data_IF_766974431735
#
_entry.id   IF_766974431735
#
_cell.length_a   1.000
_cell.length_b   1.000
_cell.length_c   1.000
_cell.angle_alpha   90.00
_cell.angle_beta   90.00
_cell.angle_gamma   90.00
#
_symmetry.space_group_name_H-M   'P 1'
#
loop_
_entity.id
_entity.type
_entity.pdbx_description
1 polymer ?
#
# COMPACT_ATOMS: atom_id res chain seq x y z
N UNK A 1 -29.83 14.25 3.69
CA UNK A 1 -29.00 13.68 2.91
C UNK A 1 -27.99 12.84 3.59
N UNK A 2 -27.50 11.83 3.83
CA UNK A 2 -26.15 11.69 4.79
C UNK A 2 -25.82 11.26 3.44
N UNK A 3 -24.85 11.88 2.93
CA UNK A 3 -23.51 11.59 1.77
C UNK A 3 -22.63 10.77 2.42
N UNK A 4 -22.49 9.07 2.11
CA UNK A 4 -21.34 8.74 2.50
C UNK A 4 -20.38 8.72 1.48
N UNK A 5 -18.91 9.57 1.98
CA UNK A 5 -18.23 10.03 0.53
C UNK A 5 -17.23 8.81 1.23
N UNK A 6 -16.81 8.04 -0.07
CA UNK A 6 -15.48 7.35 0.25
C UNK A 6 -14.38 8.43 -0.25
N UNK A 7 -12.86 8.40 0.58
CA UNK A 7 -11.96 9.36 0.41
C UNK A 7 -11.07 8.72 -1.05
N UNK A 8 -10.12 9.34 -1.69
CA UNK A 8 -9.84 9.69 -2.82
C UNK A 8 -9.35 8.29 -3.20
N UNK A 9 -8.14 7.93 -2.15
CA UNK A 9 -7.12 6.55 -2.54
C UNK A 9 -7.45 5.31 -2.80
N UNK A 10 -8.85 5.54 -1.68
CA UNK A 10 -9.57 4.17 -1.38
C UNK A 10 -8.94 3.48 0.46
N UNK A 11 -8.17 4.27 0.62
CA UNK A 11 -7.25 4.30 1.92
C UNK A 11 -8.16 3.27 3.05
N UNK A 12 -9.35 3.32 3.40
CA UNK A 12 -10.45 2.99 4.03
C UNK A 12 -11.23 1.90 3.08
N UNK A 13 -11.20 0.53 3.49
CA UNK A 13 -11.79 -0.15 2.58
C UNK A 13 -13.68 -0.17 2.77
N UNK A 14 -14.43 -0.27 1.34
CA UNK A 14 -16.40 0.20 1.47
C UNK A 14 -16.69 -0.99 -0.05
N UNK A 15 -17.46 -2.33 0.46
CA UNK A 15 -17.69 -2.70 -0.12
C UNK A 15 -19.56 -2.63 -0.40
N UNK A 16 -20.16 -2.84 -1.26
CA UNK A 16 -21.78 -2.56 -1.73
C UNK A 16 -22.65 -3.70 -1.86
N UNK A 17 -23.48 -4.14 -1.52
CA UNK A 17 -24.62 -5.14 -2.11
C UNK A 17 -25.85 -4.00 -1.99
N UNK A 18 -26.07 -4.36 -3.54
CA UNK A 18 -27.25 -3.13 -3.54
C UNK A 18 -28.46 -4.45 -3.98
N UNK A 19 -29.75 -4.41 -4.02
CA UNK A 19 -30.94 -5.51 -4.73
C UNK A 19 -31.80 -4.35 -5.82
N UNK A 20 -32.53 -5.47 -6.83
CA UNK A 20 -33.01 -4.41 -7.57
C UNK A 20 -34.30 -4.36 -6.38
N UNK A 21 -34.77 -4.64 -5.48
CA UNK A 21 -35.66 -4.43 -4.71
C UNK A 21 -35.48 -3.60 -3.65
N UNK A 22 -34.38 -2.75 -3.57
CA UNK A 22 -34.02 -1.78 -2.74
C UNK A 22 -33.28 -2.14 -1.09
N UNK A 23 -32.75 -3.71 -1.33
CA UNK A 23 -31.88 -3.60 -0.27
C UNK A 23 -30.47 -3.25 -0.13
N UNK A 24 -30.17 -2.67 0.22
CA UNK A 24 -28.93 -1.90 0.99
C UNK A 24 -27.81 -2.29 1.70
N UNK A 25 -26.70 -3.15 1.66
CA UNK A 25 -25.37 -3.76 2.61
C UNK A 25 -24.44 -3.15 2.35
N UNK A 26 -24.16 -2.58 3.04
CA UNK A 26 -22.16 -2.09 3.18
C UNK A 26 -21.63 -2.89 4.58
N UNK A 27 -20.44 -2.89 3.52
CA UNK A 27 -19.17 -3.40 4.74
C UNK A 27 -17.70 -3.27 4.28
N UNK A 28 -17.22 -3.01 5.61
CA UNK A 28 -15.39 -2.37 4.69
C UNK A 28 -14.84 -3.87 4.32
N UNK A 29 -15.35 -5.18 4.56
CA UNK A 29 -14.37 -6.10 3.80
C UNK A 29 -15.92 -7.00 3.24
N UNK A 30 -15.18 -7.52 2.03
CA UNK A 30 -16.37 -7.75 1.23
C UNK A 30 -17.22 -9.60 2.10
N UNK A 31 -16.09 -10.24 2.66
CA UNK A 31 -17.00 -11.34 3.60
C UNK A 31 -17.54 -11.10 4.44
N UNK A 32 -18.06 -9.89 5.19
CA UNK A 32 -18.86 -9.73 5.91
C UNK A 32 -20.65 -9.36 5.63
N UNK A 33 -20.31 -9.25 3.71
CA UNK A 33 -21.60 -9.45 3.04
C UNK A 33 -21.63 -10.91 2.36
N UNK A 34 -20.99 -11.53 2.69
CA UNK A 34 -21.34 -13.07 1.95
C UNK A 34 -22.22 -14.27 2.48
N UNK A 35 -22.44 -13.88 3.79
CA UNK A 35 -23.42 -14.60 4.36
C UNK A 35 -24.65 -14.19 4.23
N UNK A 36 -25.20 -12.80 3.99
CA UNK A 36 -26.16 -11.90 3.70
C UNK A 36 -26.63 -12.08 2.00
N UNK A 37 -25.49 -12.56 1.19
CA UNK A 37 -26.18 -12.31 -0.41
C UNK A 37 -26.53 -14.36 -0.47
N UNK A 38 -26.01 -14.97 0.24
CA UNK A 38 -26.31 -16.44 0.33
C UNK A 38 -27.44 -16.67 1.18
N UNK A 39 -28.35 -16.01 1.57
CA UNK A 39 -29.50 -15.72 2.52
C UNK A 39 -30.21 -15.49 1.95
N UNK A 40 -29.78 -14.49 0.60
CA UNK A 40 -31.14 -13.56 0.08
C UNK A 40 -31.80 -14.68 -1.50
N UNK A 41 -32.80 -14.70 -1.47
CA UNK A 41 -33.54 -14.79 -3.00
C UNK A 41 -33.48 -13.75 -4.23
N UNK A 42 -33.02 -13.18 -3.80
CA UNK A 42 -32.49 -11.92 -5.31
C UNK A 42 -31.56 -11.69 -5.35
N UNK A 43 -31.16 -11.86 -7.13
CA UNK A 43 -29.48 -11.71 -7.54
C UNK A 43 -29.24 -10.45 -6.73
N UNK A 44 -28.01 -10.42 -6.55
CA UNK A 44 -27.39 -9.02 -5.91
C UNK A 44 -25.18 -9.86 -6.36
N UNK A 45 -24.55 -8.42 -6.98
CA UNK A 45 -23.32 -8.67 -6.75
C UNK A 45 -22.96 -7.88 -5.41
N UNK A 46 -21.42 -8.34 -5.15
CA UNK A 46 -20.68 -7.42 -3.86
C UNK A 46 -19.61 -7.08 -5.03
N UNK A 47 -19.37 -5.59 -4.76
CA UNK A 47 -18.73 -4.70 -5.51
C UNK A 47 -17.76 -3.94 -4.50
N UNK A 48 -16.59 -3.32 -4.63
CA UNK A 48 -16.19 -2.35 -4.05
C UNK A 48 -17.00 -1.20 -4.42
N UNK A 49 -17.32 -0.35 -3.32
CA UNK A 49 -17.71 1.10 -3.76
C UNK A 49 -15.98 1.88 -4.33
N UNK A 50 -16.72 2.90 -5.76
CA UNK A 50 -15.33 3.42 -5.92
C UNK A 50 -14.52 4.55 -5.06
N UNK A 51 -13.46 4.43 -4.80
CA UNK A 51 -12.63 5.79 -4.23
C UNK A 51 -13.11 7.15 -5.07
N UNK A 52 -12.93 8.03 -4.24
CA UNK A 52 -13.33 9.09 -4.24
C UNK A 52 -14.89 9.79 -4.86
N UNK A 53 -15.56 8.65 -4.32
CA UNK A 53 -16.98 8.84 -4.64
C UNK A 53 -17.89 8.97 -3.59
N UNK A 54 -19.31 9.43 -4.03
CA UNK A 54 -20.60 9.63 -3.15
C UNK A 54 -21.72 8.52 -3.81
N UNK A 55 -22.75 8.37 -2.94
CA UNK A 55 -23.79 7.84 -3.27
C UNK A 55 -24.84 7.99 -2.45
N UNK A 56 -25.58 8.85 -3.27
CA UNK A 56 -27.07 9.14 -2.79
C UNK A 56 -28.22 8.32 -2.65
N UNK A 57 -28.76 8.05 -1.88
CA UNK A 57 -29.90 6.93 -2.10
C UNK A 57 -31.27 7.58 -1.23
N UNK A 58 -32.30 7.60 -2.12
CA UNK A 58 -33.76 7.55 -1.82
C UNK A 58 -34.13 6.51 -0.40
N UNK A 59 -34.47 7.18 0.98
CA UNK A 59 -35.07 6.32 1.71
C UNK A 59 -36.84 5.99 1.12
N UNK A 60 -37.23 4.95 0.81
CA UNK A 60 -38.56 4.71 1.00
C UNK A 60 -39.41 4.06 2.60
N UNK A 61 -40.47 4.19 2.47
CA UNK A 61 -40.98 4.10 3.83
C UNK A 61 -40.81 2.94 4.21
N UNK A 62 -40.78 1.99 3.40
CA UNK A 62 -40.57 0.39 3.37
C UNK A 62 -39.11 0.16 4.14
N UNK A 63 -38.13 1.40 4.22
CA UNK A 63 -36.84 0.65 4.88
C UNK A 63 -36.28 0.82 3.56
N UNK A 64 -36.57 0.52 2.62
CA UNK A 64 -35.80 0.02 1.10
C UNK A 64 -35.33 1.14 0.72
N UNK A 65 -33.74 1.16 0.14
CA UNK A 65 -33.59 2.68 -0.83
C UNK A 65 -33.67 2.14 -2.28
N UNK A 66 -33.25 3.43 -2.83
CA UNK A 66 -33.14 3.94 -4.49
C UNK A 66 -31.92 4.62 -4.80
N UNK A 67 -31.36 3.74 -5.36
CA UNK A 67 -29.95 5.10 -6.07
C UNK A 67 -30.53 5.94 -6.47
N UNK A 68 -30.15 7.17 -6.26
CA UNK A 68 -30.37 9.09 -6.99
C UNK A 68 -29.29 9.35 -7.90
N UNK A 69 -28.37 9.19 -6.76
CA UNK A 69 -26.64 9.80 -7.98
C UNK A 69 -25.92 9.45 -6.77
N UNK A 70 -24.94 8.95 -8.51
CA UNK A 70 -23.56 8.43 -7.83
C UNK A 70 -22.74 9.17 -8.51
N UNK A 71 -21.90 9.69 -7.56
CA UNK A 71 -20.90 11.02 -8.54
C UNK A 71 -19.64 11.07 -7.51
N UNK A 72 -18.38 11.10 -8.71
CA UNK A 72 -17.30 11.19 -7.96
C UNK A 72 -16.85 12.69 -7.71
N UNK A 73 -16.41 12.77 -6.25
CA UNK A 73 -16.26 13.80 -5.78
C UNK A 73 -15.04 14.52 -5.82
N UNK A 74 -13.98 13.93 -6.06
CA UNK A 74 -12.56 13.48 -6.26
C UNK A 74 -11.77 12.66 -6.77
N UNK A 75 -10.76 13.38 -7.46
CA UNK A 75 -9.43 12.75 -8.34
C UNK A 75 -8.27 12.69 -7.80
N UNK A 76 -7.51 11.88 -7.86
CA UNK A 76 -6.15 12.36 -7.38
C UNK A 76 -5.38 13.47 -8.31
N UNK A 77 -5.70 13.25 -9.32
CA UNK A 77 -5.18 15.06 -10.26
C UNK A 77 -6.16 16.03 -10.33
N UNK A 78 -6.95 16.28 -9.06
CA UNK A 78 -7.97 17.75 -8.91
C UNK A 78 -7.14 17.89 -7.66
N UNK A 79 -6.87 19.40 -7.79
CA UNK A 79 -7.22 19.49 -6.00
C UNK A 79 -7.78 19.58 -5.05
N UNK A 80 -7.63 19.70 -4.29
CA UNK A 80 -8.69 18.93 -2.79
C UNK A 80 -9.29 20.19 -2.52
N UNK A 81 -10.67 20.09 -2.37
CA UNK A 81 -11.87 21.43 -2.51
C UNK A 81 -11.13 21.85 -0.67
N UNK A 82 -10.94 21.25 0.17
CA UNK A 82 -10.29 21.50 1.39
C UNK A 82 -9.61 22.41 1.31
N UNK A 83 -8.33 22.13 0.20
CA UNK A 83 -7.22 22.76 0.01
C UNK A 83 -7.51 24.31 0.49
N UNK A 84 -8.75 24.64 -0.19
CA UNK A 84 -9.13 26.66 -0.09
C UNK A 84 -8.76 26.80 1.48
N UNK A 85 -8.95 26.20 2.68
CA UNK A 85 -9.71 26.72 4.00
C UNK A 85 -8.81 26.25 4.90
N UNK A 86 -7.50 25.74 4.17
CA UNK A 86 -6.80 25.62 5.48
C UNK A 86 -5.38 26.16 4.49
N UNK A 87 -5.05 27.37 4.63
CA UNK A 87 -4.17 28.47 4.29
C UNK A 87 -2.38 27.92 5.18
N UNK A 88 -1.77 26.83 4.35
CA UNK A 88 -0.21 26.45 5.11
C UNK A 88 0.23 27.84 4.90
N UNK A 89 0.50 28.99 5.69
CA UNK A 89 1.32 29.97 5.10
C UNK A 89 2.87 28.89 4.60
N UNK A 90 3.70 29.87 3.98
CA UNK A 90 5.04 29.83 3.63
C UNK A 90 4.98 28.82 2.49
N UNK A 91 4.28 28.60 1.49
CA UNK A 91 4.65 27.59 0.34
C UNK A 91 4.89 28.81 -0.63
N UNK A 92 5.84 28.53 -1.06
CA UNK A 92 6.03 29.16 -2.03
C UNK A 92 6.12 28.92 -3.24
N UNK A 93 6.04 30.43 -4.40
CA UNK A 93 4.83 29.96 -5.63
C UNK A 93 5.98 29.83 -6.60
N UNK A 94 5.83 29.08 -7.67
CA UNK A 94 6.55 28.73 -8.99
C UNK A 94 7.40 27.21 -8.80
N UNK A 95 8.38 26.98 -9.82
CA UNK A 95 8.70 25.32 -9.64
C UNK A 95 10.66 25.89 -9.62
N UNK A 96 11.08 26.44 -8.70
CA UNK A 96 12.51 26.74 -8.77
C UNK A 96 12.81 25.61 -7.68
N UNK A 97 13.60 25.40 -7.73
CA UNK A 97 14.11 23.96 -7.45
C UNK A 97 13.75 23.63 -5.79
N UNK A 98 14.68 24.95 -4.86
CA UNK A 98 14.71 25.41 -3.82
C UNK A 98 13.19 25.37 -3.09
N UNK A 99 12.38 26.03 -3.53
CA UNK A 99 10.94 26.61 -3.55
C UNK A 99 10.51 24.66 -3.54
N UNK A 100 10.24 23.96 -4.84
CA UNK A 100 9.84 22.61 -4.91
C UNK A 100 9.80 22.35 -2.99
N UNK A 101 11.51 21.84 -3.06
CA UNK A 101 12.04 21.12 -1.87
C UNK A 101 11.48 21.83 -0.43
N UNK A 102 11.46 22.67 -0.45
CA UNK A 102 10.86 23.54 0.41
C UNK A 102 9.01 23.26 0.94
N UNK A 103 8.34 23.48 -0.48
CA UNK A 103 7.35 23.26 -0.15
C UNK A 103 7.06 21.65 -0.22
N UNK A 104 7.72 21.02 -0.17
CA UNK A 104 8.15 19.04 -0.08
C UNK A 104 7.78 18.96 1.37
N UNK A 105 8.57 19.67 1.56
CA UNK A 105 8.96 19.27 3.27
C UNK A 105 8.00 20.14 3.78
N UNK A 106 7.46 21.06 3.69
CA UNK A 106 6.42 21.92 4.87
C UNK A 106 5.13 20.88 4.45
N UNK A 107 4.47 20.40 3.39
CA UNK A 107 3.51 19.10 2.69
C UNK A 107 3.88 18.08 3.52
N UNK A 108 4.69 17.39 3.41
CA UNK A 108 5.23 16.04 4.32
C UNK A 108 4.94 16.32 6.07
N UNK A 109 5.57 17.78 5.75
CA UNK A 109 5.43 17.44 7.81
C UNK A 109 4.23 17.70 8.03
N UNK A 110 3.24 18.88 7.48
CA UNK A 110 1.73 18.81 8.02
C UNK A 110 1.00 17.49 7.24
N UNK A 111 1.04 16.76 6.31
CA UNK A 111 0.38 15.19 6.06
C UNK A 111 1.00 14.43 7.44
N UNK A 112 2.03 14.61 8.24
CA UNK A 112 2.90 13.62 9.33
C UNK A 112 1.80 14.44 10.60
N UNK A 113 1.88 15.53 10.59
CA UNK A 113 1.67 16.52 11.97
C UNK A 113 -0.31 16.47 12.44
N UNK A 114 -1.14 16.44 10.47
CA UNK A 114 -2.27 16.35 11.12
C UNK A 114 -2.57 14.65 11.64
N UNK A 115 -2.20 14.10 11.22
CA UNK A 115 -2.19 12.62 11.70
C UNK A 115 -1.56 12.38 12.78
N UNK A 116 -1.28 12.75 13.78
CA UNK A 116 -0.83 13.04 15.00
C UNK A 116 -2.56 12.81 15.91
N UNK A 117 -3.14 12.84 15.21
CA UNK A 117 -4.73 12.99 15.66
C UNK A 117 -5.57 11.63 16.28
N UNK A 118 -4.99 11.68 17.58
CA UNK A 118 -4.92 10.23 17.92
C UNK A 118 -5.36 10.04 19.87
N UNK A 119 -6.27 9.68 20.30
CA UNK A 119 -6.71 9.12 21.61
C UNK A 119 -5.80 7.60 22.30
N UNK A 120 -4.81 6.89 21.17
CA UNK A 120 -4.26 5.72 21.46
C UNK A 120 -2.89 5.78 20.83
N UNK A 121 -2.23 5.51 21.55
CA UNK A 121 -0.83 5.19 20.80
C UNK A 121 -0.13 4.79 19.67
N UNK A 122 0.55 5.84 19.15
CA UNK A 122 0.74 5.78 18.06
C UNK A 122 2.11 5.27 17.67
N UNK A 123 2.39 4.15 16.64
CA UNK A 123 3.75 3.64 15.96
C UNK A 123 3.90 3.87 14.97
N UNK A 124 4.87 3.13 14.16
CA UNK A 124 5.36 3.13 12.87
C UNK A 124 5.70 2.03 12.55
N UNK A 125 5.79 1.72 10.71
CA UNK A 125 6.42 0.57 10.50
C UNK A 125 7.52 0.90 9.72
N UNK A 126 8.79 0.39 10.04
CA UNK A 126 9.94 0.97 9.92
C UNK A 126 10.92 -0.12 8.74
N UNK A 127 10.92 -0.20 7.77
CA UNK A 127 11.74 -1.18 6.79
C UNK A 127 13.15 -0.55 6.63
N UNK A 128 13.67 0.03 7.03
CA UNK A 128 14.86 1.14 7.10
C UNK A 128 14.65 1.31 5.05
N UNK A 129 13.88 1.07 4.53
CA UNK A 129 13.33 1.57 2.72
C UNK A 129 13.59 3.47 2.76
N UNK A 130 13.65 3.88 2.04
CA UNK A 130 13.84 5.92 2.19
C UNK A 130 12.08 6.14 2.81
N UNK A 131 11.08 5.77 2.56
CA UNK A 131 9.68 6.03 2.63
C UNK A 131 9.59 5.87 4.19
N UNK A 132 9.62 4.65 4.35
CA UNK A 132 9.33 4.19 5.81
C UNK A 132 10.17 5.43 7.04
N UNK A 133 11.85 5.32 6.48
CA UNK A 133 12.52 6.13 7.32
C UNK A 133 12.34 7.58 7.32
N UNK A 134 11.78 8.03 6.10
CA UNK A 134 10.98 9.63 5.79
C UNK A 134 9.81 9.97 7.25
N UNK A 135 9.04 9.08 6.56
CA UNK A 135 7.38 9.31 8.01
C UNK A 135 7.91 8.86 9.63
N UNK A 136 9.00 7.31 10.13
CA UNK A 136 9.62 7.39 11.07
C UNK A 136 10.15 8.67 11.69
N UNK A 137 11.06 9.64 11.04
CA UNK A 137 12.12 10.27 11.38
C UNK A 137 11.01 11.89 11.49
N UNK A 138 10.16 11.68 10.77
CA UNK A 138 9.01 13.26 11.32
C UNK A 138 8.51 12.82 11.67
N UNK A 139 7.38 11.87 11.73
CA UNK A 139 7.04 11.33 12.99
C UNK A 139 7.71 11.43 14.46
N UNK A 140 8.73 10.94 15.07
CA UNK A 140 9.06 11.00 15.63
C UNK A 140 9.74 12.78 15.90
N UNK A 141 10.05 13.21 15.54
CA UNK A 141 10.76 14.43 15.10
C UNK A 141 9.19 15.53 16.32
N UNK A 142 7.96 15.36 15.15
CA UNK A 142 6.91 15.99 15.27
C UNK A 142 5.99 15.07 16.71
N UNK A 143 6.14 14.39 16.82
CA UNK A 143 5.57 13.75 18.26
C UNK A 143 6.53 14.59 19.21
N UNK A 144 7.91 14.64 19.69
CA UNK A 144 8.44 15.55 20.57
C UNK A 144 7.98 16.76 21.02
N UNK A 145 7.86 17.65 19.23
CA UNK A 145 7.10 18.74 19.08
C UNK A 145 6.03 19.03 20.24
N UNK A 146 5.25 18.45 19.68
CA UNK A 146 3.54 18.12 19.94
C UNK A 146 3.45 17.43 21.93
N UNK A 147 5.08 17.02 22.17
CA UNK A 147 5.22 16.57 23.71
C UNK A 147 4.06 15.26 23.96
N UNK A 148 4.06 14.45 23.19
CA UNK A 148 3.46 13.00 23.31
C UNK A 148 4.16 12.44 24.72
N UNK A 149 3.36 11.74 25.29
CA UNK A 149 3.55 11.33 26.88
C UNK A 149 4.61 10.40 26.84
N UNK A 150 4.42 9.83 25.69
CA UNK A 150 5.48 7.97 25.19
C UNK A 150 6.39 8.33 24.21
N UNK A 151 7.22 7.22 23.76
CA UNK A 151 8.36 7.28 22.82
C UNK A 151 7.38 6.59 21.82
N UNK A 152 7.83 7.08 20.50
CA UNK A 152 7.31 6.28 19.11
C UNK A 152 7.63 5.02 19.14
N UNK A 153 6.83 4.27 18.96
CA UNK A 153 7.65 2.71 18.85
C UNK A 153 7.49 2.68 17.05
N UNK A 154 9.10 1.75 17.05
CA UNK A 154 8.73 1.26 15.24
C UNK A 154 9.31 0.29 15.61
N UNK A 155 8.70 -0.35 14.23
CA UNK A 155 8.15 -1.82 14.21
C UNK A 155 9.08 -2.14 12.77
N UNK A 156 10.48 -3.02 12.38
CA UNK A 156 10.84 -4.22 11.79
C UNK A 156 10.38 -5.62 11.33
N UNK A 157 10.30 -6.30 10.57
CA UNK A 157 10.15 -7.64 10.30
C UNK A 157 11.22 -8.00 9.19
N UNK A 158 11.58 -9.16 9.57
CA UNK A 158 12.63 -9.90 8.52
C UNK A 158 13.63 -10.92 9.14
N UNK A 159 14.49 -11.92 8.34
CA UNK A 159 15.24 -12.15 9.33
C UNK A 159 16.53 -11.56 9.65
N UNK A 160 16.90 -11.88 10.62
CA UNK A 160 18.48 -11.57 11.55
C UNK A 160 19.50 -11.27 11.01
N UNK A 161 19.61 -11.23 9.46
CA UNK A 161 20.66 -11.03 8.51
C UNK A 161 19.95 -10.53 7.34
N UNK A 162 18.67 -9.72 7.53
CA UNK A 162 17.68 -9.50 6.34
C UNK A 162 18.97 -7.89 6.09
N UNK A 163 19.02 -7.23 4.75
CA UNK A 163 19.45 -5.78 4.80
C UNK A 163 18.27 -4.53 5.10
N UNK A 164 17.02 -4.76 5.37
CA UNK A 164 15.60 -4.51 5.93
C UNK A 164 15.83 -4.22 7.42
N UNK A 165 15.95 -5.15 8.02
CA UNK A 165 16.00 -4.98 9.22
C UNK A 165 17.50 -4.10 9.66
N UNK A 166 18.50 -4.77 8.77
CA UNK A 166 19.74 -4.15 9.57
C UNK A 166 19.65 -2.09 9.12
N UNK A 167 18.90 -2.28 7.83
CA UNK A 167 19.00 -0.50 7.66
C UNK A 167 17.45 -0.09 8.57
N UNK A 168 16.58 -0.53 9.03
CA UNK A 168 15.95 -0.01 10.03
C UNK A 168 16.40 0.10 11.43
N UNK A 169 17.16 -0.99 11.89
CA UNK A 169 17.44 -0.15 13.31
C UNK A 169 19.05 0.51 13.20
N UNK A 170 19.50 1.34 12.05
CA UNK A 170 20.30 2.29 11.60
C UNK A 170 19.59 3.64 11.99
N UNK A 171 18.01 3.03 11.34
CA UNK A 171 17.41 4.66 11.22
C UNK A 171 16.73 4.56 12.78
N UNK A 172 16.21 3.51 13.52
CA UNK A 172 15.59 3.67 14.22
C UNK A 172 17.05 4.31 15.75
N UNK A 173 18.32 3.86 15.72
CA UNK A 173 19.36 4.38 16.45
C UNK A 173 19.11 5.66 16.31
N UNK A 174 19.22 6.37 14.59
CA UNK A 174 19.73 7.69 14.45
C UNK A 174 18.57 8.44 15.27
N UNK A 175 17.13 7.99 14.87
CA UNK A 175 15.99 9.15 15.18
C UNK A 175 15.46 8.50 16.73
N UNK A 176 16.48 7.93 17.37
CA UNK A 176 16.10 7.49 18.82
C UNK A 176 14.58 6.62 19.48
N UNK A 177 13.99 6.08 18.25
CA UNK A 177 12.42 5.41 18.94
C UNK A 177 12.66 4.25 19.77
N UNK A 178 11.77 3.80 20.22
CA UNK A 178 11.58 2.31 20.62
C UNK A 178 11.28 1.43 19.42
N UNK A 179 12.80 0.89 19.26
CA UNK A 179 12.55 -0.06 18.04
C UNK A 179 12.08 -2.08 18.26
N UNK A 180 11.45 -2.08 17.65
CA UNK A 180 11.06 -3.55 17.61
C UNK A 180 11.07 -4.19 16.18
N UNK A 181 12.17 -5.30 16.69
CA UNK A 181 12.60 -5.80 15.25
C UNK A 181 11.92 -7.43 15.40
N UNK A 182 10.95 -7.48 14.74
CA UNK A 182 10.71 -9.00 14.55
C UNK A 182 11.11 -10.21 13.83
N UNK A 183 11.37 -10.83 14.05
CA UNK A 183 12.06 -12.19 13.44
C UNK A 183 10.85 -12.71 12.10
N UNK A 184 11.31 -13.03 11.50
CA UNK A 184 10.23 -13.59 10.55
C UNK A 184 10.96 -15.11 9.73
N UNK A 185 10.04 -16.34 9.88
CA UNK A 185 10.89 -17.64 9.23
C UNK A 185 9.61 -18.17 8.07
N UNK A 186 10.26 -18.34 6.76
CA UNK A 186 9.77 -19.37 5.58
C UNK A 186 8.34 -20.00 6.06
N UNK A 187 8.71 -20.48 7.26
CA UNK A 187 7.73 -21.50 7.77
C UNK A 187 6.67 -20.97 7.90
N UNK A 188 6.82 -19.67 9.19
CA UNK A 188 5.45 -19.14 9.51
C UNK A 188 4.98 -18.38 8.48
N UNK A 189 5.56 -17.78 7.59
CA UNK A 189 5.15 -17.63 6.52
C UNK A 189 4.16 -18.38 5.26
N UNK A 190 4.42 -19.27 5.39
CA UNK A 190 3.61 -20.34 4.95
C UNK A 190 2.02 -20.51 5.43
N UNK A 191 2.52 -20.58 6.53
CA UNK A 191 1.69 -21.47 7.48
C UNK A 191 0.03 -19.97 7.20
N UNK A 192 1.03 -19.10 7.42
CA UNK A 192 -0.15 -17.86 7.56
C UNK A 192 -0.71 -17.56 6.04
N UNK A 193 -0.07 -17.80 5.10
CA UNK A 193 -0.84 -17.59 3.49
C UNK A 193 -2.26 -17.87 3.08
N UNK A 194 -3.05 -19.16 4.03
CA UNK A 194 -4.47 -18.86 3.50
C UNK A 194 -5.14 -17.84 4.60
N UNK A 195 -4.82 -17.56 5.87
CA UNK A 195 -5.64 -16.98 6.77
C UNK A 195 -5.22 -15.30 5.95
N UNK A 196 -3.76 -14.87 5.69
CA UNK A 196 -3.18 -13.47 4.89
C UNK A 196 -4.32 -13.67 3.25
N UNK A 197 -4.65 -14.53 2.71
CA UNK A 197 -5.82 -14.87 1.45
C UNK A 197 -7.02 -14.15 2.09
N UNK A 198 -7.65 -15.02 2.98
CA UNK A 198 -8.55 -14.80 3.56
C UNK A 198 -9.14 -13.19 4.00
N UNK A 199 -8.16 -12.50 4.68
CA UNK A 199 -8.02 -10.89 4.61
C UNK A 199 -8.26 -10.35 3.59
N UNK A 200 -6.87 -10.52 2.77
CA UNK A 200 -6.77 -9.64 1.49
C UNK A 200 -8.14 -9.40 0.77
N UNK A 201 -8.83 -10.63 0.17
CA UNK A 201 -9.81 -11.07 -0.27
C UNK A 201 -9.46 -10.51 -1.89
N UNK A 202 -8.48 -11.53 -1.99
CA UNK A 202 -7.42 -10.97 -3.37
C UNK A 202 -6.64 -12.39 -3.38
N UNK A 203 -6.27 -12.36 -5.02
CA UNK A 203 -5.29 -13.49 -5.45
C UNK A 203 -3.99 -12.52 -6.04
N UNK A 204 -4.08 -11.39 -6.01
CA UNK A 204 -2.71 -10.63 -6.71
C UNK A 204 -1.76 -11.11 -6.00
N UNK A 205 -0.62 -11.86 -7.00
CA UNK A 205 0.77 -12.28 -6.29
C UNK A 205 1.54 -11.52 -5.87
N UNK A 206 1.93 -10.15 -6.17
CA UNK A 206 2.36 -9.64 -5.31
C UNK A 206 1.69 -8.63 -4.24
N UNK A 207 0.85 -8.60 -4.39
CA UNK A 207 -0.46 -8.25 -3.15
C UNK A 207 0.23 -9.00 -2.17
N UNK A 208 0.12 -10.29 -2.59
CA UNK A 208 0.22 -11.53 -1.19
C UNK A 208 1.68 -11.57 -1.01
N UNK A 209 2.59 -11.61 -1.85
CA UNK A 209 3.76 -11.81 -0.89
C UNK A 209 4.20 -10.60 -0.27
N UNK A 210 4.20 -9.52 -0.37
CA UNK A 210 4.13 -8.44 0.68
C UNK A 210 2.99 -8.61 1.87
N UNK A 211 2.12 -9.06 2.04
CA UNK A 211 1.05 -9.03 2.81
C UNK A 211 1.62 -10.05 3.94
N UNK A 212 2.25 -10.79 3.76
CA UNK A 212 2.63 -11.78 4.80
C UNK A 212 3.23 -11.47 5.71
N UNK A 213 4.40 -10.21 5.08
CA UNK A 213 5.69 -9.83 6.47
C UNK A 213 4.27 -9.19 7.16
N UNK A 214 3.73 -8.19 6.24
CA UNK A 214 2.92 -7.15 7.13
C UNK A 214 1.72 -7.56 8.30
N UNK A 215 1.40 -8.70 7.93
CA UNK A 215 0.19 -9.63 8.51
C UNK A 215 0.87 -9.73 9.73
N UNK A 216 2.04 -10.51 9.42
CA UNK A 216 2.61 -11.05 10.89
C UNK A 216 3.19 -9.64 11.49
N UNK A 217 3.92 -8.77 11.28
CA UNK A 217 4.10 -7.68 12.16
C UNK A 217 3.42 -7.11 12.58
N UNK A 218 1.86 -6.84 11.93
CA UNK A 218 0.25 -6.37 12.52
C UNK A 218 0.25 -7.47 13.97
N UNK A 219 0.03 -8.57 13.69
CA UNK A 219 -0.11 -9.60 14.76
C UNK A 219 0.91 -9.22 15.38
N UNK A 220 1.93 -9.30 15.90
CA UNK A 220 3.03 -9.02 16.86
C UNK A 220 2.85 -7.44 17.60
N UNK A 221 2.35 -6.62 16.63
CA UNK A 221 2.22 -5.04 17.70
C UNK A 221 0.92 -5.08 18.41
N UNK A 222 -0.26 -5.83 17.69
CA UNK A 222 -1.10 -6.35 18.90
C UNK A 222 -0.94 -7.17 20.03
N UNK A 223 -0.32 -8.13 19.83
CA UNK A 223 0.00 -9.08 21.28
C UNK A 223 0.85 -8.86 22.17
N UNK A 224 2.09 -8.12 21.50
CA UNK A 224 3.60 -7.37 22.00
C UNK A 224 3.57 -5.90 22.95
N UNK A 225 2.81 -4.91 21.86
CA UNK A 225 2.79 -3.58 22.49
C UNK A 225 1.30 -3.18 22.51
N UNK A 226 0.94 -1.58 22.95
CA UNK A 226 -0.15 -1.20 22.92
C UNK A 226 -0.30 0.06 22.14
N UNK A 227 0.84 0.00 21.17
CA UNK A 227 0.44 1.13 19.54
C UNK A 227 -0.70 0.47 18.94
N UNK A 228 -1.46 1.92 18.58
CA UNK A 228 -3.02 0.84 17.74
C UNK A 228 -2.91 1.92 16.51
N UNK A 229 -2.55 2.89 16.42
CA UNK A 229 -2.43 3.77 15.28
C UNK A 229 -0.93 3.66 15.13
N UNK A 230 -0.85 3.14 12.98
CA UNK A 230 0.41 2.69 13.02
C UNK A 230 0.70 3.55 11.50
N UNK A 231 1.48 3.88 11.61
CA UNK A 231 2.43 5.22 10.15
C UNK A 231 2.79 4.09 9.44
N UNK A 232 2.87 4.46 8.26
CA UNK A 232 3.55 3.39 7.60
C UNK A 232 3.65 4.47 6.18
N UNK A 233 4.59 4.18 5.06
CA UNK A 233 5.18 4.32 3.98
C UNK A 233 4.31 5.00 2.51
N UNK A 234 3.03 3.73 2.25
CA UNK A 234 2.46 3.62 1.50
C UNK A 234 2.00 4.59 0.40
N UNK A 235 2.04 4.61 -0.86
CA UNK A 235 1.84 5.55 -1.57
C UNK A 235 2.99 6.63 -2.99
N UNK A 236 4.13 6.28 -1.46
CA UNK A 236 5.63 7.25 -1.92
C UNK A 236 5.85 6.85 -3.14
N UNK A 237 6.14 5.27 -3.83
CA UNK A 237 6.37 4.59 -4.87
C UNK A 237 5.35 5.00 -5.81
N UNK A 238 3.98 4.71 -6.11
CA UNK A 238 3.16 5.30 -6.90
C UNK A 238 2.98 6.90 -7.29
N UNK A 239 3.07 7.80 -6.33
CA UNK A 239 3.46 9.31 -6.34
C UNK A 239 4.27 9.73 -7.06
N UNK A 240 5.87 9.15 -6.40
CA UNK A 240 7.09 9.61 -6.77
C UNK A 240 8.24 8.49 -7.80
N UNK A 241 7.14 8.10 -8.37
CA UNK A 241 7.59 7.07 -9.85
C UNK A 241 8.82 6.24 -9.33
N UNK A 242 9.03 5.89 -8.01
CA UNK A 242 9.60 5.17 -7.18
C UNK A 242 10.11 3.55 -7.46
N UNK A 243 8.99 2.47 -8.48
CA UNK A 243 9.25 1.63 -8.82
C UNK A 243 10.63 1.63 -9.69
N UNK A 244 11.57 0.47 -9.65
CA UNK A 244 12.36 0.23 -10.54
C UNK A 244 12.07 0.43 -12.10
N UNK A 245 11.23 -0.09 -12.32
CA UNK A 245 10.45 0.04 -13.74
C UNK A 245 10.30 1.31 -14.59
N UNK A 246 10.18 2.36 -13.69
CA UNK A 246 10.09 3.92 -14.57
C UNK A 246 12.03 4.28 -14.67
N UNK A 247 12.57 4.01 -14.65
CA UNK A 247 13.42 3.92 -15.48
C UNK A 247 13.48 3.62 -16.93
N UNK A 248 12.58 2.92 -17.07
CA UNK A 248 12.08 2.42 -18.45
C UNK A 248 10.87 3.46 -18.99
N UNK A 249 10.51 4.56 -18.42
CA UNK A 249 9.45 4.98 -19.07
C UNK A 249 9.72 5.77 -20.50
N UNK A 250 9.52 5.75 -21.18
CA UNK A 250 9.52 6.34 -22.71
C UNK A 250 9.72 7.77 -23.09
N UNK A 251 8.97 8.47 -21.84
CA UNK A 251 8.97 10.14 -21.57
C UNK A 251 9.02 10.06 -20.23
N UNK A 252 8.79 11.13 -19.81
CA UNK A 252 8.27 11.86 -18.28
C UNK A 252 6.49 12.05 -18.61
N UNK A 253 5.85 12.49 -19.51
CA UNK A 253 4.88 11.85 -19.17
C UNK A 253 3.78 10.61 -19.57
N UNK A 254 4.79 9.69 -20.01
CA UNK A 254 4.06 8.24 -19.83
C UNK A 254 4.62 7.63 -18.57
N UNK A 255 5.42 8.40 -18.23
CA UNK A 255 5.99 8.19 -16.27
C UNK A 255 4.57 8.90 -15.69
N UNK A 256 4.28 9.81 -15.91
CA UNK A 256 3.32 10.55 -14.49
C UNK A 256 2.30 10.18 -15.49
N UNK A 257 1.54 9.89 -16.43
CA UNK A 257 0.15 9.13 -16.59
C UNK A 257 0.11 7.60 -15.94
N UNK A 258 1.55 6.62 -15.64
CA UNK A 258 1.73 5.83 -14.92
C UNK A 258 1.06 5.91 -13.19
N UNK A 259 1.82 6.94 -12.88
CA UNK A 259 1.70 7.29 -11.43
C UNK A 259 0.62 7.31 -11.14
N UNK A 260 -0.48 8.34 -12.20
CA UNK A 260 -1.98 8.29 -11.85
C UNK A 260 -2.41 7.37 -12.10
N UNK A 261 -2.29 6.40 -13.02
CA UNK A 261 -2.63 4.99 -12.73
C UNK A 261 -2.29 4.23 -11.50
N UNK A 262 -1.40 3.92 -11.29
CA UNK A 262 -1.05 3.16 -9.89
C UNK A 262 -2.08 4.27 -8.47
N UNK A 263 -2.02 5.17 -8.55
CA UNK A 263 -2.83 5.77 -7.38
C UNK A 263 -4.17 6.18 -7.33
N UNK A 264 -4.89 5.47 -8.62
CA UNK A 264 -6.30 4.79 -8.69
C UNK A 264 -6.47 3.94 -8.48
N UNK A 265 -5.22 2.96 -8.74
CA UNK A 265 -5.59 1.52 -8.75
C UNK A 265 -4.81 0.73 -7.11
N UNK A 266 -4.03 2.05 -6.49
CA UNK A 266 -3.79 1.92 -4.97
C UNK A 266 -4.62 0.79 -4.11
N UNK A 267 -6.40 0.98 -4.27
CA UNK A 267 -7.09 0.37 -3.50
C UNK A 267 -7.27 -1.24 -3.91
N UNK A 268 -6.64 -1.86 -4.92
CA UNK A 268 -6.79 -2.66 -5.16
C UNK A 268 -5.24 -3.40 -4.74
N UNK A 269 -4.41 -2.74 -4.73
CA UNK A 269 -2.89 -3.55 -4.91
C UNK A 269 -2.10 -3.00 -3.09
N UNK A 270 -1.10 -1.76 -2.95
CA UNK A 270 -0.66 -1.82 -2.04
C UNK A 270 -1.37 -1.08 -0.46
N UNK A 271 -2.53 -0.48 -0.99
CA UNK A 271 -3.47 0.49 0.27
C UNK A 271 -4.26 -0.85 0.28
N UNK A 272 -5.07 -1.80 -0.22
CA UNK A 272 -6.12 -2.78 0.49
C UNK A 272 -4.96 -4.01 0.96
N UNK A 273 -3.47 -3.89 0.78
CA UNK A 273 -2.67 -4.78 1.49
C UNK A 273 -2.44 -4.29 3.12
N UNK A 274 -1.83 -2.81 2.89
CA UNK A 274 -1.95 -2.13 3.98
C UNK A 274 -3.57 -2.18 5.14
N UNK A 275 -3.74 -1.95 4.54
CA UNK A 275 -5.73 -1.66 5.43
C UNK A 275 -5.63 -3.44 5.37
N UNK A 276 -5.85 -4.21 5.14
CA UNK A 276 -6.47 -5.60 5.57
C UNK A 276 -5.95 -6.46 6.37
N UNK A 277 -3.88 -6.20 6.65
CA UNK A 277 -3.18 -6.78 6.90
C UNK A 277 -2.83 -5.96 8.15
N UNK A 278 -3.16 -5.05 9.08
CA UNK A 278 -3.60 -3.88 9.41
C UNK A 278 -4.67 -4.31 10.48
N UNK A 279 -5.69 -4.08 9.54
CA UNK A 279 -7.30 -4.39 10.36
C UNK A 279 -7.19 -5.90 10.71
N UNK A 280 -6.92 -6.56 10.23
CA UNK A 280 -7.04 -8.24 10.54
C UNK A 280 -6.56 -8.14 11.97
N UNK A 281 -5.65 -7.44 12.42
CA UNK A 281 -5.45 -7.50 14.24
C UNK A 281 -5.61 -6.34 15.19
N UNK A 282 -6.40 -5.30 14.65
CA UNK A 282 -7.34 -4.40 15.02
C UNK A 282 -6.51 -2.77 14.93
N UNK A 283 -5.53 -3.14 14.26
CA UNK A 283 -5.05 -1.87 13.96
C UNK A 283 -5.53 -0.46 13.21
N UNK A 284 -5.07 0.63 13.49
CA UNK A 284 -5.53 1.43 12.44
C UNK A 284 -4.25 2.08 11.38
N UNK A 285 -3.93 2.04 10.21
CA UNK A 285 -3.37 2.46 9.25
C UNK A 285 -3.40 3.83 8.85
N UNK A 286 -1.99 4.77 9.17
CA UNK A 286 -2.36 6.01 8.34
C UNK A 286 -0.57 6.00 7.46
N UNK A 287 -1.05 6.64 6.30
CA UNK A 287 -0.20 7.04 5.18
C UNK A 287 -0.31 8.40 5.02
N UNK A 288 1.07 9.30 5.15
CA UNK A 288 0.68 10.60 5.38
C UNK A 288 1.67 10.65 3.22
N UNK A 289 2.41 10.13 2.80
CA UNK A 289 2.12 9.92 1.43
C UNK A 289 1.15 10.16 0.39
N UNK A 290 0.15 10.01 1.11
CA UNK A 290 -1.70 9.73 0.28
C UNK A 290 -2.11 11.30 0.46
N UNK A 291 -2.01 11.91 1.66
CA UNK A 291 -2.40 13.00 1.67
C UNK A 291 -2.89 14.07 0.84
N UNK A 292 -3.79 14.60 0.31
CA UNK A 292 -4.66 15.21 -0.30
C UNK A 292 -3.60 16.90 -0.84
N UNK A 293 -2.78 16.88 0.11
CA UNK A 293 -2.25 17.96 -0.06
C UNK A 293 -0.91 17.96 -0.97
N UNK A 294 -0.31 17.08 0.17
CA UNK A 294 1.00 16.71 -0.39
C UNK A 294 0.76 15.79 -1.91
N UNK A 295 0.02 14.89 -2.10
CA UNK A 295 -0.40 14.38 -3.54
C UNK A 295 -0.85 15.52 -4.65
N UNK A 296 -1.38 16.38 -4.36
CA UNK A 296 -1.50 17.51 -5.36
C UNK A 296 -0.82 18.27 -6.00
N UNK A 297 0.46 18.80 -4.89
CA UNK A 297 0.91 19.39 -5.11
C UNK A 297 2.04 18.77 -5.83
N UNK A 298 3.23 17.60 -5.61
CA UNK A 298 3.67 16.76 -6.00
C UNK A 298 2.97 16.53 -7.61
N UNK A 299 1.66 15.90 -8.04
CA UNK A 299 1.56 15.94 -8.60
C UNK A 299 1.06 17.29 -10.20
N UNK A 300 1.30 18.20 -9.74
CA UNK A 300 1.49 19.77 -10.20
C UNK A 300 2.77 19.91 -10.54
N UNK A 301 3.43 19.53 -10.47
CA UNK A 301 5.18 19.65 -10.63
C UNK A 301 5.34 19.01 -11.89
N UNK A 302 6.03 19.98 -12.94
CA UNK A 302 6.39 19.50 -13.80
C UNK A 302 6.92 18.52 -13.96
N UNK A 303 6.47 17.23 -15.07
CA UNK A 303 6.82 15.64 -14.91
C UNK A 303 8.10 15.57 -15.49
N UNK A 304 9.07 16.48 -16.03
CA UNK A 304 10.77 16.36 -16.04
C UNK A 304 11.38 16.29 -14.72
N UNK A 305 10.34 16.89 -13.24
CA UNK A 305 10.94 17.24 -12.21
C UNK A 305 10.93 15.70 -11.14
N UNK A 306 9.70 14.89 -11.37
CA UNK A 306 9.83 13.91 -11.22
C UNK A 306 9.90 12.67 -11.47
N UNK A 307 10.72 12.63 -12.31
CA UNK A 307 11.67 11.18 -13.48
C UNK A 307 12.74 10.94 -12.34
N UNK A 308 12.69 9.63 -12.34
CA UNK A 308 13.83 9.31 -11.94
C UNK A 308 15.46 10.17 -12.62
N UNK A 309 16.00 10.08 -11.49
CA UNK A 309 17.58 11.00 -12.20
C UNK A 309 18.64 10.64 -11.66
N UNK A 310 19.54 10.86 -12.42
CA UNK A 310 20.81 10.29 -11.64
C UNK A 310 21.27 8.56 -11.46
N UNK A 311 20.76 7.91 -12.20
CA UNK A 311 20.64 6.56 -11.95
C UNK A 311 19.38 5.89 -10.31
N UNK A 312 18.76 6.78 -9.75
CA UNK A 312 18.49 6.73 -8.46
C UNK A 312 16.91 7.37 -8.82
N UNK A 313 15.66 6.31 -8.30
CA UNK A 313 14.36 6.52 -8.32
C UNK A 313 13.97 7.83 -7.14
N UNK A 314 12.92 8.03 -7.24
CA UNK A 314 12.56 9.67 -6.25
C UNK A 314 14.10 10.67 -5.80
N UNK A 315 14.38 10.84 -6.85
CA UNK A 315 15.40 11.86 -6.73
C UNK A 315 14.98 13.05 -6.08
N UNK A 316 13.81 13.71 -6.55
CA UNK A 316 13.46 14.68 -6.29
C UNK A 316 12.97 14.99 -4.38
N UNK A 317 12.33 13.50 -4.08
CA UNK A 317 11.93 13.53 -2.75
C UNK A 317 13.52 13.47 -1.67
N UNK A 318 14.57 12.70 -2.39
CA UNK A 318 15.84 12.79 -1.61
C UNK A 318 16.66 13.69 -1.76
N UNK A 319 16.18 14.54 -2.88
CA UNK A 319 17.18 16.25 -2.55
C UNK A 319 16.47 16.95 -1.77
N UNK A 320 14.80 16.81 -1.55
CA UNK A 320 13.90 17.71 -0.52
C UNK A 320 14.51 17.54 0.59
N UNK A 321 15.31 16.05 1.41
CA UNK A 321 15.37 15.94 2.54
C UNK A 321 17.54 15.69 2.61
N UNK A 322 18.13 16.16 1.59
CA UNK A 322 19.09 16.19 1.70
C UNK A 322 19.77 17.39 2.89
N UNK A 323 20.70 17.10 3.66
CA UNK A 323 21.35 17.95 4.11
C UNK A 323 21.08 18.34 5.69
N UNK A 324 19.76 18.12 5.59
CA UNK A 324 19.03 17.78 7.17
C UNK A 324 18.86 17.48 8.03
N UNK A 325 20.02 15.95 7.80
CA UNK A 325 20.29 14.81 8.49
C UNK A 325 18.60 14.26 9.79
N UNK A 326 17.45 14.41 8.82
CA UNK A 326 16.71 13.92 9.59
C UNK A 326 16.58 12.12 9.66
N UNK A 327 16.97 11.52 8.40
CA UNK A 327 17.82 10.32 8.69
C UNK A 327 19.18 9.78 8.38
N UNK A 328 19.98 8.83 8.31
CA UNK A 328 21.39 9.33 7.65
C UNK A 328 21.72 9.05 6.49
N UNK A 329 22.58 9.87 5.78
CA UNK A 329 22.82 10.10 4.29
C UNK A 329 22.80 8.87 3.55
N UNK A 330 23.54 7.50 4.48
CA UNK A 330 23.67 6.25 3.21
C UNK A 330 21.85 5.76 3.22
N UNK A 331 20.98 6.37 4.01
CA UNK A 331 19.69 5.30 3.90
C UNK A 331 18.59 6.75 3.03
N UNK A 332 19.40 7.77 2.71
CA UNK A 332 18.45 8.81 2.00
C UNK A 332 18.62 8.61 0.68
N UNK A 333 20.08 7.72 0.12
CA UNK A 333 20.30 7.50 -1.11
C UNK A 333 20.42 5.85 -1.00
N UNK A 334 19.76 5.07 -0.30
CA UNK A 334 19.81 3.57 -0.94
C UNK A 334 18.86 3.56 -1.82
N UNK A 335 18.93 2.56 -2.57
CA UNK A 335 18.29 2.24 -3.63
C UNK A 335 17.41 1.42 -3.34
N UNK A 336 15.84 1.33 -4.03
CA UNK A 336 14.70 0.47 -3.35
C UNK A 336 14.61 -0.91 -3.47
N UNK A 337 14.63 -1.20 -2.10
CA UNK A 337 14.32 -2.76 -2.08
C UNK A 337 12.82 -2.98 -2.09
N UNK A 338 11.99 -4.34 -2.73
CA UNK A 338 11.27 -4.85 -2.67
C UNK A 338 10.87 -5.29 -1.39
N UNK A 339 9.49 -4.99 -0.35
CA UNK A 339 9.30 -5.11 0.86
C UNK A 339 9.40 -6.98 1.30
N UNK A 340 9.13 -7.76 0.22
CA UNK A 340 9.11 -9.01 1.00
C UNK A 340 10.21 -9.61 0.15
N UNK A 341 11.43 -8.74 -0.80
CA UNK A 341 12.59 -9.51 -0.22
C UNK A 341 13.72 -9.05 0.35
N UNK A 342 13.64 -7.77 1.03
CA UNK A 342 14.01 -6.93 1.85
C UNK A 342 14.24 -7.65 3.16
N UNK A 343 12.78 -8.29 3.65
CA UNK A 343 12.53 -8.95 4.59
C UNK A 343 13.64 -10.24 4.83
N UNK A 344 13.92 -10.57 3.78
CA UNK A 344 14.81 -11.86 3.90
C UNK A 344 16.06 -12.52 4.41
N UNK A 345 16.58 -13.53 4.40
CA UNK A 345 17.56 -13.84 5.14
C UNK A 345 18.69 -13.85 3.48
N UNK A 346 19.68 -13.57 4.13
CA UNK A 346 20.58 -13.56 2.78
C UNK A 346 21.33 -14.87 2.02
N UNK A 347 20.75 -15.98 3.13
CA UNK A 347 20.92 -17.49 2.41
C UNK A 347 19.93 -18.17 1.47
N UNK A 348 19.06 -17.63 1.89
CA UNK A 348 17.55 -18.27 1.46
C UNK A 348 16.24 -17.35 1.54
N UNK A 349 16.01 -17.01 0.26
CA UNK A 349 14.67 -16.16 0.46
C UNK A 349 13.42 -16.96 0.40
N UNK A 350 12.10 -15.74 1.01
CA UNK A 350 11.01 -16.11 1.35
C UNK A 350 10.48 -16.74 0.03
N UNK A 351 10.48 -16.14 -1.57
CA UNK A 351 10.26 -16.13 -2.73
C UNK A 351 10.90 -17.89 -2.84
N UNK A 352 11.60 -18.24 -2.32
CA UNK A 352 12.73 -19.43 -3.25
C UNK A 352 11.73 -20.53 -2.16
N UNK A 353 11.75 -19.88 -0.70
CA UNK A 353 10.99 -21.25 0.07
C UNK A 353 9.53 -21.48 -0.56
N UNK A 354 8.77 -20.22 -1.03
CA UNK A 354 7.65 -20.28 -1.23
C UNK A 354 6.99 -21.20 -2.49
N UNK A 355 8.50 -21.09 -3.33
CA UNK A 355 8.72 -21.97 -4.75
C UNK A 355 8.47 -23.33 -4.71
N UNK A 356 9.91 -23.83 -3.32
CA UNK A 356 9.49 -25.38 -3.10
C UNK A 356 8.58 -25.85 -2.38
N UNK A 357 7.94 -25.02 -1.42
CA UNK A 357 6.25 -25.44 -0.87
C UNK A 357 5.54 -25.26 -2.12
N UNK A 358 5.11 -24.60 -2.87
CA UNK A 358 4.07 -24.76 -4.21
C UNK A 358 4.43 -25.73 -5.30
N UNK A 359 5.88 -25.89 -4.99
CA UNK A 359 6.27 -27.10 -6.14
C UNK A 359 5.71 -29.03 -5.92
N UNK A 360 5.68 -29.02 -4.56
CA UNK A 360 4.64 -30.29 -4.01
C UNK A 360 3.10 -30.32 -3.96
N UNK A 361 2.60 -28.88 -3.95
CA UNK A 361 1.30 -28.01 -3.87
C UNK A 361 0.67 -28.70 -5.40
N UNK A 362 1.05 -28.52 -6.48
CA UNK A 362 0.51 -27.91 -7.76
C UNK A 362 1.58 -28.67 -8.99
N UNK A 363 0.92 -29.49 -9.50
CA UNK A 363 1.93 -30.18 -10.89
C UNK A 363 1.05 -29.66 -11.95
N UNK A 364 2.13 -29.70 -13.07
CA UNK A 364 2.47 -29.75 -14.16
C UNK A 364 0.79 -29.22 -14.92
N UNK A 365 0.38 -30.17 -15.07
CA UNK A 365 -0.75 -30.89 -15.64
C UNK A 365 -2.25 -30.20 -15.11
N UNK A 366 -2.36 -29.97 -14.06
CA UNK A 366 -3.18 -28.71 -13.53
C UNK A 366 -2.93 -27.24 -13.55
N UNK A 367 -1.79 -26.27 -13.85
CA UNK A 367 -1.73 -25.53 -14.62
C UNK A 367 -1.89 -25.64 -15.89
N UNK A 368 -1.67 -26.59 -16.73
CA UNK A 368 -2.01 -26.56 -18.25
C UNK A 368 -3.40 -26.31 -18.38
N UNK A 369 -4.13 -26.66 -17.27
CA UNK A 369 -5.88 -26.37 -17.73
C UNK A 369 -6.15 -25.14 -16.85
N UNK A 370 -5.17 -24.23 -16.53
CA UNK A 370 -5.78 -23.09 -15.49
C UNK A 370 -6.52 -22.49 -16.50
N UNK A 371 -6.82 -22.10 -17.74
CA UNK A 371 -7.85 -21.54 -18.60
C UNK A 371 -9.00 -21.87 -18.50
N UNK A 372 -8.83 -22.95 -18.23
CA UNK A 372 -10.72 -23.91 -18.87
C UNK A 372 -10.84 -24.19 -16.94
N UNK A 373 -10.38 -24.14 -15.83
CA UNK A 373 -10.66 -23.66 -14.64
C UNK A 373 -11.05 -22.54 -13.64
N UNK A 374 -9.86 -21.41 -14.42
CA UNK A 374 -10.21 -19.87 -14.17
C UNK A 374 -10.09 -19.05 -15.29
N UNK A 375 -11.31 -19.48 -15.79
CA UNK A 375 -11.85 -18.39 -17.43
C UNK A 375 -11.41 -16.72 -17.40
N UNK A 376 -11.20 -16.47 -15.63
CA UNK A 376 -11.64 -15.09 -15.54
C UNK A 376 -9.97 -14.86 -15.03
N UNK A 377 -8.73 -14.25 -15.37
CA UNK A 377 -7.74 -13.98 -15.12
C UNK A 377 -7.30 -15.24 -14.72
N UNK A 378 -6.74 -16.10 -15.70
CA UNK A 378 -6.33 -17.44 -15.46
C UNK A 378 -5.07 -17.63 -15.12
N UNK A 379 -4.24 -17.64 -14.02
CA UNK A 379 -2.99 -18.22 -13.60
C UNK A 379 -1.94 -19.01 -14.23
N UNK A 380 -0.92 -18.10 -14.76
CA UNK A 380 0.50 -18.53 -15.29
C UNK A 380 1.34 -19.29 -15.02
N UNK A 381 1.41 -19.04 -13.52
CA UNK A 381 2.82 -19.73 -12.98
C UNK A 381 1.62 -20.59 -12.04
N UNK A 382 2.68 -21.51 -11.48
CA UNK A 382 2.10 -21.99 -10.25
C UNK A 382 1.72 -21.63 -8.77
N UNK A 383 2.34 -20.68 -8.90
CA UNK A 383 2.12 -19.92 -7.41
C UNK A 383 0.73 -19.22 -7.90
N UNK A 384 0.87 -18.66 -8.78
CA UNK A 384 -0.87 -17.97 -9.00
C UNK A 384 -1.89 -18.77 -9.18
N UNK A 385 -1.19 -20.04 -9.54
CA UNK A 385 -2.32 -21.15 -9.23
C UNK A 385 -2.62 -21.63 -8.56
N UNK A 386 -1.86 -21.92 -6.96
CA UNK A 386 -1.69 -22.52 -6.19
C UNK A 386 -2.54 -21.05 -4.82
N UNK A 387 -2.18 -19.81 -5.20
CA UNK A 387 -3.11 -18.86 -4.16
C UNK A 387 -4.48 -18.54 -5.10
N UNK A 388 -4.61 -18.60 -6.47
CA UNK A 388 -6.08 -18.69 -6.60
C UNK A 388 -6.99 -19.84 -6.49
N UNK A 389 -6.42 -21.16 -6.32
CA UNK A 389 -7.17 -21.94 -5.46
C UNK A 389 -7.55 -21.95 -4.22
N UNK A 390 -6.46 -21.00 -3.20
CA UNK A 390 -7.21 -20.83 -2.02
C UNK A 390 -8.12 -19.69 -1.92
N UNK A 391 -8.01 -18.83 -2.67
CA UNK A 391 -8.68 -17.86 -2.87
C UNK A 391 -10.45 -18.31 -3.31
N UNK A 392 -10.89 -19.29 -4.42
CA UNK A 392 -11.83 -20.06 -4.56
C UNK A 392 -12.51 -20.33 -4.07
N UNK A 393 -11.77 -21.47 -3.09
CA UNK A 393 -12.04 -22.11 -1.86
C UNK A 393 -12.61 -21.45 -0.85
N UNK A 394 -12.15 -20.22 -0.66
CA UNK A 394 -13.08 -19.07 0.39
C UNK A 394 -14.66 -18.24 0.01
N UNK A 395 -13.96 -17.53 -1.35
CA UNK A 395 -14.72 -16.38 -2.11
C UNK A 395 -14.79 -17.48 -3.39
N UNK A 396 -15.82 -18.21 -3.66
CA UNK A 396 -16.32 -18.96 -4.81
C UNK A 396 -17.06 -17.99 -5.64
N UNK A 397 -16.74 -18.03 -6.84
CA UNK A 397 -16.99 -17.16 -7.50
C UNK A 397 -17.11 -15.68 -7.66
N UNK A 398 -15.95 -15.15 -6.58
CA UNK A 398 -15.37 -13.52 -6.91
C UNK A 398 -13.91 -13.27 -7.42
N UNK A 399 -13.79 -13.68 -8.07
CA UNK A 399 -12.50 -13.43 -9.50
C UNK A 399 -12.64 -12.33 -9.37
N UNK A 400 -13.92 -11.64 -9.55
CA UNK A 400 -13.65 -9.72 -10.63
C UNK A 400 -13.52 -8.97 -9.08
N UNK A 401 -13.47 -9.42 -7.93
CA UNK A 401 -12.64 -8.17 -7.23
C UNK A 401 -11.67 -8.12 -6.90
N UNK A 402 -10.63 -8.87 -8.06
CA UNK A 402 -9.50 -8.87 -8.27
C UNK A 402 -9.14 -8.63 -9.96
N UNK A 403 -9.77 -7.65 -10.38
CA UNK A 403 -10.00 -7.06 -11.95
C UNK A 403 -8.48 -7.27 -12.75
N UNK A 404 -7.31 -7.43 -12.24
CA UNK A 404 -6.10 -7.25 -12.89
C UNK A 404 -4.92 -7.40 -11.97
N UNK A 405 -3.81 -8.60 -12.49
CA UNK A 405 -2.85 -8.80 -11.74
C UNK A 405 -1.67 -7.75 -12.27
N UNK A 406 -1.67 -7.05 -10.68
CA UNK A 406 -0.52 -5.91 -10.79
C UNK A 406 0.61 -6.35 -11.71
N UNK A 407 1.41 -5.54 -12.47
CA UNK A 407 2.23 -5.75 -13.64
C UNK A 407 3.10 -4.64 -13.86
N UNK A 408 4.46 -4.76 -13.63
CA UNK A 408 5.57 -3.47 -14.21
C UNK A 408 5.17 -3.01 -15.92
N UNK A 409 5.57 -1.69 -16.03
CA UNK A 409 5.21 -1.18 -17.56
C UNK A 409 6.42 -1.76 -17.68
N UNK A 410 6.61 -1.37 -19.39
CA UNK A 410 7.74 -0.81 -20.02
C UNK A 410 8.98 -2.49 -20.22
N UNK A 411 8.31 -3.07 -19.36
CA UNK A 411 8.98 -4.77 -19.13
C UNK A 411 8.39 -5.73 -19.48
N UNK A 412 9.01 -6.71 -20.21
CA UNK A 412 8.41 -7.90 -20.73
C UNK A 412 8.22 -8.93 -19.55
N UNK A 413 7.63 -8.67 -18.54
CA UNK A 413 7.78 -9.31 -17.20
C UNK A 413 6.23 -10.60 -17.53
N UNK A 414 6.79 -11.71 -16.67
CA UNK A 414 6.07 -13.00 -16.24
C UNK A 414 5.49 -12.91 -14.91
N UNK A 415 6.06 -12.40 -14.47
CA UNK A 415 6.12 -12.86 -13.01
C UNK A 415 6.00 -11.10 -12.55
N UNK A 416 5.33 -10.86 -11.48
CA UNK A 416 5.34 -9.20 -10.86
C UNK A 416 6.31 -8.89 -10.03
N UNK A 417 7.12 -9.83 -9.56
CA UNK A 417 8.21 -9.78 -8.68
C UNK A 417 9.46 -8.93 -9.63
N UNK A 418 9.99 -8.06 -8.69
CA UNK A 418 11.10 -7.36 -9.01
C UNK A 418 11.98 -8.54 -9.02
N UNK A 419 12.28 -9.56 -8.57
CA UNK A 419 13.90 -10.41 -8.92
C UNK A 419 13.61 -11.27 -10.02
N UNK A 420 12.54 -11.20 -10.93
CA UNK A 420 12.32 -11.67 -12.17
C UNK A 420 12.76 -10.88 -13.32
N UNK A 421 13.16 -9.67 -12.75
CA UNK A 421 13.14 -8.54 -13.68
C UNK A 421 15.02 -8.40 -13.86
N UNK A 422 15.22 -8.30 -15.17
CA UNK A 422 16.95 -8.07 -15.38
C UNK A 422 17.50 -6.84 -14.84
N UNK A 423 16.82 -5.79 -14.30
CA UNK A 423 17.13 -4.86 -13.96
C UNK A 423 17.21 -4.40 -12.12
N UNK A 424 16.97 -5.60 -11.82
CA UNK A 424 16.96 -5.91 -9.92
C UNK A 424 18.07 -6.37 -9.62
N UNK A 425 19.07 -6.72 -10.82
CA UNK A 425 20.34 -7.62 -10.79
C UNK A 425 21.16 -6.35 -10.40
N UNK A 426 22.09 -6.00 -9.45
CA UNK A 426 23.17 -4.55 -9.28
C UNK A 426 23.89 -5.33 -10.05
N UNK A 427 24.30 -4.55 -11.17
CA UNK A 427 25.73 -4.25 -12.14
C UNK A 427 26.58 -4.91 -11.20
N UNK A 428 27.57 -6.06 -11.11
CA UNK A 428 27.99 -6.71 -10.51
C UNK A 428 29.28 -6.00 -10.51
N UNK A 429 29.76 -4.52 -10.91
CA UNK A 429 31.19 -3.88 -10.69
C UNK A 429 30.54 -2.58 -10.14
N UNK A 430 29.19 -1.98 -9.26
CA UNK A 430 29.71 -1.30 -8.47
C UNK A 430 29.49 -0.85 -6.67
#
# INVERSE_FOLDING_TARGET
LESRRWDTYGVRPLFRLLTDNGFLALCSEAKGLLEIKTSMSTPAKITPFPPGHFEAFDLKLTGKVQSVQMERFHCCTEEPKHAAYNNLEGLGTGFELETVKSNIRILFEDAVKKRLMAHRRIGCLLSGGLDSSLVAASLVKLANEELLPYPIQTFSIGAEDSPDVAAARKVAAHIGSEHHEVNFTPEEGIRALEEVIVHLESYDITTLRASVGMYLISKYIREKTDSVVIFSGEGSDELTQGYIYFHKAPSPKAAAEDSVRLLKELYLFDVLRADRTTAAHGLELRVPFLDHRFTAYYLSLPEEMRVPKDGVEKHLLREAFKGLKLIPDEILWRRKEAFSDGMTSMKKSWYSSLQEHIESEVNDSELEKANTRFPFNPPTTKEGFFIRQIFEKHYPDRCEWTPHYWMPRWIKATDPSARTLSIYKPDKDQ
#
